data_IF_576585956512
#
_entry.id   IF_576585956512
#
_cell.length_a   1.000
_cell.length_b   1.000
_cell.length_c   1.000
_cell.angle_alpha   90.00
_cell.angle_beta   90.00
_cell.angle_gamma   90.00
#
_symmetry.space_group_name_H-M   'P 1'
#
loop_
_entity.id
_entity.type
_entity.pdbx_description
1 polymer ?
#
# COMPACT_ATOMS: atom_id res chain seq x y z
N UNK A 1 34.23 3.82 -17.35
CA UNK A 1 32.67 3.80 -17.71
C UNK A 1 31.77 3.29 -16.67
N UNK A 2 30.67 3.57 -15.85
CA UNK A 2 30.36 2.84 -14.99
C UNK A 2 28.97 3.42 -15.26
N UNK A 3 28.40 1.82 -15.58
CA UNK A 3 27.44 1.46 -16.10
C UNK A 3 26.03 1.24 -14.64
N UNK A 4 25.42 2.62 -14.46
CA UNK A 4 24.82 2.12 -13.59
C UNK A 4 23.68 1.67 -14.28
N UNK A 5 23.47 0.42 -13.75
CA UNK A 5 22.37 -0.32 -14.48
C UNK A 5 21.07 -0.04 -13.58
N UNK A 6 20.47 1.46 -13.61
CA UNK A 6 19.42 1.74 -13.45
C UNK A 6 18.42 1.00 -14.36
N UNK A 7 17.83 -0.46 -13.96
CA UNK A 7 16.42 -0.77 -13.44
C UNK A 7 15.93 -0.24 -12.64
N UNK A 8 14.97 1.03 -13.69
CA UNK A 8 14.10 1.56 -12.52
C UNK A 8 12.97 0.14 -12.13
N UNK A 9 13.71 -0.03 -10.41
CA UNK A 9 12.74 -0.74 -9.64
C UNK A 9 11.59 -0.78 -9.69
N UNK A 10 11.02 -1.86 -11.01
CA UNK A 10 9.39 -1.98 -11.31
C UNK A 10 8.35 -1.60 -10.16
N UNK A 11 7.94 -0.41 -9.69
CA UNK A 11 6.53 0.35 -9.17
C UNK A 11 6.63 -1.19 -8.95
N UNK A 12 6.48 -1.45 -7.75
CA UNK A 12 5.57 -3.20 -7.05
C UNK A 12 4.39 -2.02 -6.45
N UNK A 13 3.72 -2.88 -6.75
CA UNK A 13 2.30 -2.02 -5.92
C UNK A 13 0.64 -3.12 -5.77
N UNK A 14 0.41 -2.92 -4.50
CA UNK A 14 -0.35 -3.56 -4.00
C UNK A 14 -1.87 -3.05 -4.19
N UNK A 15 -2.87 -3.56 -4.81
CA UNK A 15 -4.10 -3.13 -5.27
C UNK A 15 -4.97 -4.08 -4.65
N UNK A 16 -5.91 -3.37 -3.80
CA UNK A 16 -7.16 -4.21 -3.28
C UNK A 16 -8.32 -3.71 -3.78
N UNK A 17 -9.09 -4.24 -4.60
CA UNK A 17 -10.49 -4.19 -4.61
C UNK A 17 -11.52 -4.83 -4.40
N UNK A 18 -12.72 -4.17 -3.90
CA UNK A 18 -14.05 -5.10 -3.60
C UNK A 18 -15.55 -4.62 -3.68
N UNK A 19 -15.96 -5.60 -4.02
CA UNK A 19 -17.30 -5.26 -4.66
C UNK A 19 -18.24 -4.30 -3.93
N UNK A 20 -19.74 -4.24 -4.19
CA UNK A 20 -20.67 -2.81 -3.32
C UNK A 20 -20.78 -3.99 -2.05
N UNK A 21 -20.46 -5.13 -1.53
CA UNK A 21 -20.60 -5.38 0.07
C UNK A 21 -19.67 -4.86 0.32
N UNK A 22 -20.05 -4.67 2.21
CA UNK A 22 -19.04 -3.92 3.31
C UNK A 22 -18.34 -4.71 3.37
N UNK A 23 -16.71 -4.48 3.37
CA UNK A 23 -15.73 -5.25 3.35
C UNK A 23 -14.85 -4.07 4.86
N UNK A 24 -15.32 -3.25 5.32
CA UNK A 24 -14.80 -2.63 6.27
C UNK A 24 -13.59 -3.31 6.80
N UNK A 25 -14.10 -4.47 7.75
CA UNK A 25 -12.87 -5.44 8.16
C UNK A 25 -11.37 -5.50 7.58
N UNK A 26 -12.02 -5.85 6.02
CA UNK A 26 -10.75 -5.82 5.45
C UNK A 26 -10.09 -4.43 5.58
N UNK A 27 -10.68 -3.80 4.70
CA UNK A 27 -10.26 -2.14 4.62
C UNK A 27 -9.38 -1.92 5.96
N UNK A 28 -9.84 -2.21 7.12
CA UNK A 28 -9.07 -1.59 8.30
C UNK A 28 -7.82 -3.17 8.39
N UNK A 29 -8.43 -3.94 7.86
CA UNK A 29 -6.46 -5.03 7.91
C UNK A 29 -5.49 -4.79 6.94
N UNK A 30 -5.68 -3.83 5.70
CA UNK A 30 -4.83 -3.58 4.96
C UNK A 30 -4.71 -2.09 5.10
N UNK A 31 -5.52 -1.28 6.35
CA UNK A 31 -4.71 0.06 6.98
C UNK A 31 -4.41 0.15 8.26
N UNK A 32 -3.93 -1.23 8.77
CA UNK A 32 -2.46 -1.66 10.15
C UNK A 32 -1.20 -1.42 9.45
N UNK A 33 -0.86 -0.61 10.54
CA UNK A 33 0.75 -0.28 10.22
C UNK A 33 1.57 -2.19 9.76
N UNK A 34 1.47 -2.71 10.51
CA UNK A 34 2.22 -4.45 10.53
C UNK A 34 1.97 -4.54 9.21
N UNK A 35 0.76 -4.44 8.90
CA UNK A 35 0.73 -5.14 7.59
C UNK A 35 1.25 -4.29 6.56
N UNK A 36 0.88 -3.22 6.57
CA UNK A 36 1.72 -2.08 5.39
C UNK A 36 3.44 -2.02 5.16
N UNK A 37 4.03 -2.32 6.58
CA UNK A 37 5.16 -3.13 7.05
C UNK A 37 5.79 -4.23 6.55
N UNK A 38 4.81 -5.11 6.21
CA UNK A 38 4.97 -6.51 6.10
C UNK A 38 5.23 -6.71 4.34
N UNK A 39 4.04 -5.47 3.84
CA UNK A 39 4.13 -5.69 2.32
C UNK A 39 5.88 -4.68 1.79
N UNK A 40 5.77 -3.59 2.64
CA UNK A 40 6.87 -2.84 2.26
C UNK A 40 8.20 -3.98 2.52
N UNK A 41 8.60 -4.73 3.31
CA UNK A 41 9.28 -5.84 3.70
C UNK A 41 9.49 -6.41 2.35
N UNK A 42 8.31 -6.91 2.13
CA UNK A 42 8.39 -7.97 0.79
C UNK A 42 8.23 -6.97 -0.76
N UNK A 43 9.00 -5.72 -0.31
CA UNK A 43 9.21 -4.75 -1.70
C UNK A 43 8.28 -4.07 -2.01
N UNK A 44 6.70 -4.29 -1.64
CA UNK A 44 5.74 -3.49 -2.13
C UNK A 44 5.58 -1.88 -1.38
N UNK A 45 5.83 -1.25 -2.36
CA UNK A 45 5.90 0.05 -2.26
C UNK A 45 4.68 1.01 -2.31
N UNK A 46 4.29 0.47 -2.71
CA UNK A 46 1.89 1.47 -3.01
C UNK A 46 1.23 0.34 -2.72
N UNK A 47 0.44 0.90 -1.94
CA UNK A 47 -1.14 -0.04 -1.42
C UNK A 47 -2.38 1.02 -1.75
N UNK A 48 -2.49 0.72 -2.94
CA UNK A 48 -4.32 1.72 -3.47
C UNK A 48 -5.30 0.51 -2.80
N UNK A 49 -6.38 1.21 -2.37
CA UNK A 49 -7.74 0.21 -1.73
C UNK A 49 -8.65 0.87 -2.62
N UNK A 50 -9.96 0.45 -3.04
CA UNK A 50 -10.57 0.88 -3.70
C UNK A 50 -12.08 0.32 -2.98
N UNK A 51 -12.49 1.21 -2.39
CA UNK A 51 -13.55 1.09 -1.30
C UNK A 51 -15.24 1.20 -2.41
N UNK A 52 -15.86 0.30 -1.67
CA UNK A 52 -17.06 -0.30 -2.43
C UNK A 52 -18.21 0.40 -0.74
N UNK A 53 -19.40 0.01 -0.97
CA UNK A 53 -20.18 0.80 -0.38
C UNK A 53 -20.03 0.80 1.58
N UNK A 54 -18.37 0.23 1.69
CA UNK A 54 -18.12 0.47 3.08
C UNK A 54 -18.06 1.86 3.77
N UNK A 55 -18.10 1.76 4.78
CA UNK A 55 -17.89 3.32 5.68
C UNK A 55 -16.61 4.01 6.30
N UNK A 56 -15.67 2.50 6.63
CA UNK A 56 -14.59 2.85 7.06
C UNK A 56 -13.77 3.34 6.23
N UNK A 57 -12.97 4.55 6.55
CA UNK A 57 -12.31 5.42 5.56
C UNK A 57 -10.38 5.13 6.19
N UNK A 58 -9.96 4.73 5.27
CA UNK A 58 -8.47 4.23 6.08
C UNK A 58 -7.61 5.77 6.27
N UNK A 59 -6.54 5.70 7.29
CA UNK A 59 -5.98 6.79 6.98
C UNK A 59 -4.72 7.11 6.11
N UNK A 60 -4.86 8.43 5.52
CA UNK A 60 -3.59 8.60 4.63
C UNK A 60 -2.78 8.34 5.27
N UNK A 61 -1.39 7.53 4.55
CA UNK A 61 -0.42 7.30 4.83
C UNK A 61 0.66 8.56 3.76
N UNK A 62 0.69 9.59 5.13
CA UNK A 62 1.22 10.60 4.34
C UNK A 62 2.68 9.60 4.23
N UNK A 63 3.72 9.97 3.39
CA UNK A 63 4.96 9.20 3.83
C UNK A 63 6.11 10.65 4.21
N UNK A 64 5.91 10.51 5.36
CA UNK A 64 6.98 11.33 6.15
C UNK A 64 7.75 10.25 5.51
N UNK A 65 9.03 10.96 4.61
CA UNK A 65 10.51 10.53 4.68
C UNK A 65 11.32 10.77 5.06
N UNK A 66 11.44 10.01 6.29
CA UNK A 66 12.18 10.41 7.70
C UNK A 66 13.06 9.85 6.93
N UNK A 67 13.98 10.95 6.91
CA UNK A 67 15.74 10.39 6.33
C UNK A 67 16.40 10.62 7.54
N UNK A 68 16.74 9.19 8.19
CA UNK A 68 17.75 9.11 9.05
C UNK A 68 18.70 8.19 8.91
#
# INVERSE_FOLDING_TARGET
MNQSNGSLEARRSVFVTVGTTSFDSLVRAMDNKNVQEELFRKGYTHLLIQMGRGTYIPNKVVEVALYT
#
